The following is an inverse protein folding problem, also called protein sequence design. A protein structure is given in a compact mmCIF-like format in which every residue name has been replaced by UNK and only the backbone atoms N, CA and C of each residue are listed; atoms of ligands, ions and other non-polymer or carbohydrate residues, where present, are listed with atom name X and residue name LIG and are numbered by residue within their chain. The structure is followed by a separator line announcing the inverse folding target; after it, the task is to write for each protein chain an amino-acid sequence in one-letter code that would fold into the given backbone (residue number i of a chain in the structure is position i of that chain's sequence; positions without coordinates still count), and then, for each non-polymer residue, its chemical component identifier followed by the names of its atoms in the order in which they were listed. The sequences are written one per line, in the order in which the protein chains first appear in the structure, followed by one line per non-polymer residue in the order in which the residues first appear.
data_IF_285321459230
#
_entry.id   IF_285321459230
#
_cell.length_a   1.000
_cell.length_b   1.000
_cell.length_c   1.000
_cell.angle_alpha   90.00
_cell.angle_beta   90.00
_cell.angle_gamma   90.00
#
_symmetry.space_group_name_H-M   'P 1'
#
loop_
_entity.id
_entity.type
_entity.pdbx_description
1 polymer ?
#
# COMPACT_ATOMS: atom_id res chain seq x y z
N UNK A 1 26.11 -14.96 -74.91
CA UNK A 1 27.68 -14.82 -74.31
C UNK A 1 27.67 -15.55 -73.46
N UNK A 2 28.07 -16.17 -73.11
CA UNK A 2 28.71 -16.60 -71.74
C UNK A 2 28.75 -16.28 -70.11
N UNK A 3 28.73 -17.55 -69.29
CA UNK A 3 28.72 -18.55 -69.26
C UNK A 3 28.33 -19.36 -67.51
N UNK A 4 28.76 -20.44 -67.71
CA UNK A 4 28.05 -21.53 -67.02
C UNK A 4 28.89 -21.34 -65.28
N UNK A 5 27.90 -21.90 -64.72
CA UNK A 5 28.66 -22.80 -63.75
C UNK A 5 26.99 -23.49 -62.70
N UNK A 6 26.87 -24.54 -62.54
CA UNK A 6 25.99 -25.74 -61.89
C UNK A 6 26.29 -25.53 -60.42
N UNK A 7 25.82 -25.87 -59.71
CA UNK A 7 25.76 -27.00 -58.44
C UNK A 7 24.59 -26.59 -56.93
N UNK A 8 23.99 -27.16 -56.98
CA UNK A 8 23.25 -28.80 -57.13
C UNK A 8 22.13 -28.72 -56.44
N UNK A 9 21.17 -29.49 -57.26
CA UNK A 9 20.06 -30.03 -56.12
C UNK A 9 20.06 -31.08 -55.40
N UNK A 10 20.20 -31.12 -53.94
CA UNK A 10 19.81 -31.79 -53.03
C UNK A 10 18.97 -32.26 -52.33
N UNK A 11 17.80 -32.67 -53.05
CA UNK A 11 16.38 -32.74 -52.45
C UNK A 11 16.60 -33.95 -50.76
N UNK A 12 16.41 -33.15 -49.80
CA UNK A 12 16.11 -34.59 -48.68
C UNK A 12 15.10 -33.64 -48.48
N UNK A 13 13.78 -34.54 -48.37
CA UNK A 13 12.32 -34.44 -48.16
C UNK A 13 12.97 -34.94 -46.93
N UNK A 14 13.00 -33.87 -45.78
CA UNK A 14 12.39 -34.15 -44.28
C UNK A 14 11.04 -33.05 -44.11
N UNK A 15 10.01 -34.33 -45.03
CA UNK A 15 8.61 -34.19 -44.23
C UNK A 15 8.33 -33.89 -42.66
N UNK A 16 8.25 -33.10 -42.17
CA UNK A 16 8.54 -33.12 -41.21
C UNK A 16 8.90 -31.08 -40.02
N UNK A 17 10.15 -30.97 -40.36
CA UNK A 17 10.49 -30.27 -39.94
C UNK A 17 10.25 -29.07 -40.64
N UNK A 18 10.02 -28.60 -41.86
CA UNK A 18 9.59 -27.36 -42.68
C UNK A 18 8.26 -27.07 -42.14
N UNK A 19 7.24 -27.88 -41.68
CA UNK A 19 5.69 -27.74 -41.94
C UNK A 19 5.52 -27.62 -39.98
N UNK A 20 6.46 -27.97 -39.54
CA UNK A 20 6.33 -28.01 -38.50
C UNK A 20 6.94 -26.11 -37.52
N UNK A 21 8.30 -26.18 -38.31
CA UNK A 21 8.75 -24.45 -38.22
C UNK A 21 7.46 -23.50 -38.80
N UNK A 22 6.61 -23.59 -39.84
CA UNK A 22 5.39 -23.16 -40.26
C UNK A 22 4.28 -23.02 -39.51
N UNK A 23 4.13 -24.27 -38.64
CA UNK A 23 2.91 -24.37 -37.28
C UNK A 23 3.08 -23.76 -35.96
N UNK A 24 4.65 -23.75 -35.87
CA UNK A 24 5.21 -22.99 -34.91
C UNK A 24 4.99 -21.57 -35.03
N UNK A 25 5.26 -20.93 -36.02
CA UNK A 25 5.51 -19.77 -35.93
C UNK A 25 4.27 -18.94 -36.44
N UNK A 26 3.18 -19.79 -36.98
CA UNK A 26 1.61 -19.67 -37.09
C UNK A 26 0.96 -19.59 -35.61
N UNK A 27 1.36 -20.44 -34.60
CA UNK A 27 0.87 -20.42 -33.24
C UNK A 27 1.85 -19.44 -32.89
N UNK A 28 2.70 -18.87 -32.76
CA UNK A 28 3.49 -17.41 -32.42
C UNK A 28 3.32 -16.52 -32.45
N UNK A 29 2.79 -16.36 -33.80
CA UNK A 29 1.77 -14.88 -34.49
C UNK A 29 0.69 -14.60 -34.26
N UNK A 30 -0.06 -16.25 -33.88
CA UNK A 30 -1.28 -15.97 -33.29
C UNK A 30 -1.42 -16.27 -31.74
N UNK A 31 -0.58 -15.90 -30.56
CA UNK A 31 -0.42 -16.35 -29.09
C UNK A 31 -0.16 -14.73 -29.28
N UNK A 32 0.65 -13.91 -30.12
CA UNK A 32 1.35 -12.88 -30.14
C UNK A 32 -0.07 -11.63 -30.61
N UNK A 33 -1.05 -12.47 -31.36
CA UNK A 33 -2.31 -11.32 -31.56
C UNK A 33 -3.40 -11.48 -30.59
N UNK A 34 -3.08 -13.13 -30.08
CA UNK A 34 -4.59 -12.68 -28.99
C UNK A 34 -3.72 -12.57 -27.71
N UNK A 35 -2.32 -12.55 -27.37
CA UNK A 35 -2.51 -11.92 -26.18
C UNK A 35 -2.19 -10.60 -26.51
N UNK A 36 -1.73 -9.82 -28.11
CA UNK A 36 -2.08 -8.01 -28.27
C UNK A 36 -3.76 -7.93 -28.14
N UNK A 37 -4.50 -8.86 -28.40
CA UNK A 37 -6.29 -8.62 -28.51
C UNK A 37 -6.59 -8.80 -27.11
N UNK A 38 -6.49 -9.34 -26.65
CA UNK A 38 -6.16 -9.83 -24.82
C UNK A 38 -5.69 -8.67 -23.76
N UNK A 39 -4.71 -8.03 -24.23
CA UNK A 39 -3.97 -6.66 -23.20
C UNK A 39 -4.15 -5.16 -24.06
N UNK A 40 -5.53 -5.17 -24.61
CA UNK A 40 -6.03 -4.06 -25.60
C UNK A 40 -7.26 -3.60 -25.22
N UNK A 41 -8.13 -4.83 -24.07
CA UNK A 41 -9.38 -4.82 -23.56
C UNK A 41 -9.91 -5.17 -22.06
N UNK A 42 -8.88 -5.21 -21.47
CA UNK A 42 -9.12 -4.64 -19.56
C UNK A 42 -8.78 -3.41 -19.74
N UNK A 43 -9.64 -2.57 -19.98
CA UNK A 43 -9.46 -1.40 -19.12
C UNK A 43 -9.29 -1.30 -17.56
N UNK A 44 -8.13 -1.50 -17.14
CA UNK A 44 -7.76 -1.81 -15.63
C UNK A 44 -8.84 -0.47 -14.78
N UNK A 45 -9.59 -0.73 -14.62
CA UNK A 45 -10.41 0.55 -14.02
C UNK A 45 -9.46 0.59 -13.15
N UNK A 46 -8.72 2.30 -12.68
CA UNK A 46 -8.49 2.88 -12.28
C UNK A 46 -8.62 2.76 -10.95
N UNK A 47 -7.85 2.17 -9.93
CA UNK A 47 -7.96 2.13 -8.59
C UNK A 47 -8.03 3.26 -7.78
N UNK A 48 -9.50 4.13 -8.16
CA UNK A 48 -10.22 5.44 -7.21
C UNK A 48 -10.62 4.73 -6.70
N UNK A 49 -10.83 5.06 -5.13
CA UNK A 49 -11.88 4.68 -4.09
C UNK A 49 -12.52 6.09 -4.11
N UNK A 50 -13.63 6.25 -5.60
CA UNK A 50 -14.39 7.61 -6.11
C UNK A 50 -15.57 7.36 -5.76
N UNK A 51 -16.17 5.49 -5.08
CA UNK A 51 -17.10 5.74 -4.46
C UNK A 51 -17.91 6.44 -3.41
N UNK A 52 -17.62 7.70 -3.30
CA UNK A 52 -17.54 8.74 -2.57
C UNK A 52 -18.94 9.04 -2.43
N UNK A 53 -19.99 8.83 -1.55
CA UNK A 53 -21.15 9.22 -1.81
C UNK A 53 -22.22 8.45 -2.12
N UNK A 54 -22.34 7.04 -1.39
CA UNK A 54 -23.11 6.02 -1.53
C UNK A 54 -23.26 5.47 0.18
N UNK A 55 -24.50 5.91 0.52
CA UNK A 55 -24.51 5.14 1.98
C UNK A 55 -25.02 3.35 1.53
N UNK A 56 -23.77 3.39 0.36
CA UNK A 56 -24.80 1.14 -0.50
C UNK A 56 -23.53 1.17 -0.39
N UNK A 57 -23.32 -0.48 -0.41
CA UNK A 57 -22.27 -1.29 -0.47
C UNK A 57 -21.57 -1.38 -1.97
N UNK A 58 -20.76 -1.08 -2.34
CA UNK A 58 -20.09 -1.07 -3.18
C UNK A 58 -19.70 -2.70 -3.74
N UNK A 59 -19.29 -2.70 -5.24
CA UNK A 59 -19.05 -4.51 -5.70
C UNK A 59 -18.17 -4.70 -5.03
N UNK A 60 -17.67 -4.92 -3.77
CA UNK A 60 -16.58 -5.70 -2.70
C UNK A 60 -17.53 -5.63 -1.42
N UNK A 61 -18.66 -5.00 -1.06
CA UNK A 61 -19.65 -5.14 0.12
C UNK A 61 -18.74 -3.99 1.14
N UNK A 62 -18.05 -2.72 0.55
CA UNK A 62 -17.58 -1.81 1.22
C UNK A 62 -18.50 -0.58 1.16
N UNK A 63 -19.22 0.16 2.14
CA UNK A 63 -19.83 1.15 2.17
C UNK A 63 -18.85 2.34 3.18
N UNK A 64 -19.19 3.67 3.07
CA UNK A 64 -18.30 4.66 3.96
C UNK A 64 -19.35 5.06 4.48
N UNK A 65 -19.17 5.34 6.07
CA UNK A 65 -19.47 6.14 7.34
C UNK A 65 -18.98 6.92 7.64
N UNK A 66 -19.62 7.81 8.81
CA UNK A 66 -18.94 8.68 9.64
C UNK A 66 -20.44 8.82 10.99
N UNK A 67 -19.30 9.67 11.97
CA UNK A 67 -20.23 9.31 13.43
C UNK A 67 -20.09 8.03 14.19
N UNK A 68 -20.93 8.65 15.44
CA UNK A 68 -20.23 7.94 16.91
C UNK A 68 -21.22 6.07 16.56
N UNK A 69 -22.43 5.98 15.75
CA UNK A 69 -22.72 5.15 15.37
C UNK A 69 -22.16 3.92 14.71
N UNK A 70 -21.58 4.29 13.50
CA UNK A 70 -20.76 3.31 13.00
C UNK A 70 -19.35 3.02 13.66
N UNK A 71 -18.90 4.32 14.09
CA UNK A 71 -17.32 4.42 14.67
C UNK A 71 -17.61 3.36 16.44
N UNK A 72 -18.60 3.23 17.13
CA UNK A 72 -18.77 2.46 18.25
C UNK A 72 -19.16 1.11 17.82
N UNK A 73 -19.47 0.95 16.80
CA UNK A 73 -20.32 -0.73 16.26
C UNK A 73 -19.04 -1.89 16.13
N UNK A 74 -19.62 -3.05 16.53
CA UNK A 74 -18.74 -3.82 16.20
C UNK A 74 -19.23 -4.77 15.40
N UNK A 75 -18.35 -5.35 14.14
CA UNK A 75 -18.34 -6.06 13.47
C UNK A 75 -18.91 -7.42 13.77
N UNK A 76 -19.86 -8.46 12.93
CA UNK A 76 -20.12 -9.68 13.16
C UNK A 76 -18.63 -10.38 12.82
N UNK A 77 -18.34 -11.78 13.12
CA UNK A 77 -16.90 -12.64 12.56
C UNK A 77 -17.64 -12.98 11.01
N UNK A 78 -17.08 -12.65 10.38
CA UNK A 78 -16.99 -12.88 8.64
C UNK A 78 -16.99 -14.57 8.88
N UNK A 79 -18.22 -14.75 7.62
CA UNK A 79 -18.42 -16.53 7.40
C UNK A 79 -17.08 -16.62 6.40
N UNK A 80 -16.63 -17.95 6.96
CA UNK A 80 -15.27 -18.87 6.88
C UNK A 80 -14.44 -18.30 7.28
N UNK A 81 -14.40 -17.37 8.36
CA UNK A 81 -12.96 -16.38 8.24
C UNK A 81 -12.06 -17.48 8.80
N UNK A 82 -12.41 -18.53 9.43
CA UNK A 82 -11.84 -19.65 10.37
C UNK A 82 -10.66 -20.44 9.54
N UNK A 83 -11.30 -20.95 8.29
CA UNK A 83 -10.49 -21.56 7.16
C UNK A 83 -9.61 -20.42 6.24
N UNK A 84 -9.68 -19.63 6.43
CA UNK A 84 -8.63 -18.61 5.46
C UNK A 84 -7.51 -18.22 6.05
N UNK A 85 -6.76 -17.50 5.08
CA UNK A 85 -5.24 -17.37 5.68
C UNK A 85 -4.96 -16.11 4.68
N UNK A 86 -3.78 -15.59 5.97
CA UNK A 86 -3.86 -13.91 4.98
C UNK A 86 -2.16 -13.47 4.52
N UNK A 87 -1.47 -13.56 3.60
CA UNK A 87 -0.38 -13.27 3.40
C UNK A 87 0.31 -11.62 2.64
N UNK A 88 0.72 -11.04 4.12
CA UNK A 88 0.95 -9.41 3.46
C UNK A 88 2.65 -9.13 3.48
N UNK A 89 2.78 -8.65 2.32
CA UNK A 89 4.07 -8.54 2.17
C UNK A 89 4.86 -7.33 2.64
N UNK A 90 6.04 -7.17 3.49
CA UNK A 90 6.16 -6.25 4.16
C UNK A 90 6.07 -6.12 5.70
N UNK A 91 6.70 -5.45 6.34
CA UNK A 91 6.05 -4.96 7.82
C UNK A 91 5.87 -3.08 7.95
N UNK A 92 5.48 -2.80 6.99
CA UNK A 92 5.27 -1.00 7.50
C UNK A 92 4.01 -0.69 7.91
N UNK A 93 3.98 0.02 8.29
CA UNK A 93 2.20 0.52 8.93
C UNK A 93 1.25 0.08 8.67
N UNK A 94 1.04 -0.14 6.73
CA UNK A 94 -0.31 -0.30 6.31
C UNK A 94 -0.12 -1.72 6.30
N UNK A 95 0.84 -2.68 6.18
CA UNK A 95 0.57 -4.09 6.78
C UNK A 95 0.12 -4.35 8.27
N UNK A 96 1.02 -4.02 8.65
CA UNK A 96 0.52 -3.97 10.23
C UNK A 96 -0.54 -3.71 10.80
N UNK A 97 -1.10 -2.63 10.11
CA UNK A 97 -2.24 -2.07 10.46
C UNK A 97 -3.58 -2.78 9.69
N UNK A 98 -3.15 -3.58 8.30
CA UNK A 98 -3.84 -4.84 7.95
C UNK A 98 -4.13 -6.06 8.88
N UNK A 99 -2.94 -6.10 9.33
CA UNK A 99 -3.19 -7.73 10.49
C UNK A 99 -3.75 -6.99 11.38
N UNK A 100 -3.71 -6.00 12.42
CA UNK A 100 -4.74 -5.51 13.39
C UNK A 100 -6.03 -5.64 13.19
N UNK A 101 -6.59 -5.30 11.67
CA UNK A 101 -7.50 -5.44 11.57
C UNK A 101 -8.30 -6.30 11.13
N UNK A 102 -7.49 -7.56 10.63
CA UNK A 102 -7.69 -8.70 10.72
C UNK A 102 -7.88 -9.77 11.76
N UNK A 103 -6.97 -9.52 12.71
CA UNK A 103 -7.38 -9.79 14.13
C UNK A 103 -8.61 -9.31 14.57
N UNK A 104 -9.11 -8.11 15.17
CA UNK A 104 -9.77 -7.68 15.90
C UNK A 104 -11.13 -7.27 14.87
N UNK A 105 -11.28 -7.17 13.49
CA UNK A 105 -12.33 -6.82 13.13
C UNK A 105 -12.88 -8.20 12.12
N UNK A 106 -11.71 -8.73 11.98
CA UNK A 106 -12.42 -10.13 10.98
C UNK A 106 -12.09 -11.41 12.03
N UNK A 107 -11.82 -10.99 13.08
CA UNK A 107 -11.55 -12.76 13.87
C UNK A 107 -10.94 -13.47 13.53
N UNK A 108 -9.69 -13.21 12.47
CA UNK A 108 -9.04 -14.59 11.93
C UNK A 108 -8.25 -14.56 13.47
N UNK A 109 -8.08 -16.26 13.33
CA UNK A 109 -6.90 -16.84 14.13
C UNK A 109 -5.36 -16.25 13.65
N UNK A 110 -5.01 -16.16 14.70
CA UNK A 110 -3.55 -14.98 14.40
C UNK A 110 -2.29 -15.78 13.91
N UNK A 111 -2.68 -17.77 14.01
CA UNK A 111 -1.61 -18.36 13.39
C UNK A 111 -1.60 -17.99 11.65
N UNK A 112 -3.33 -17.67 11.35
CA UNK A 112 -3.40 -17.84 9.89
C UNK A 112 -3.04 -16.63 9.28
N UNK A 113 -2.13 -15.18 9.78
CA UNK A 113 -1.54 -14.25 9.79
C UNK A 113 0.02 -14.27 9.11
N UNK A 114 0.11 -14.37 8.11
CA UNK A 114 1.79 -14.26 7.65
C UNK A 114 1.97 -13.01 7.32
N UNK A 115 3.37 -12.61 8.01
CA UNK A 115 3.37 -10.98 7.42
C UNK A 115 4.95 -11.35 6.89
N UNK A 116 5.73 -10.93 5.74
CA UNK A 116 6.71 -11.19 5.59
C UNK A 116 7.60 -10.32 4.86
N UNK A 117 8.60 -10.08 6.15
CA UNK A 117 9.15 -8.75 5.71
C UNK A 117 11.01 -9.33 5.43
N UNK A 118 11.60 -8.32 4.51
CA UNK A 118 12.54 -8.38 4.06
C UNK A 118 14.08 -7.92 5.19
N UNK A 119 13.34 -7.24 6.22
CA UNK A 119 14.16 -6.96 6.64
C UNK A 119 14.02 -7.63 8.11
N UNK A 120 15.51 -7.16 9.03
CA UNK A 120 15.70 -7.95 10.61
C UNK A 120 14.42 -7.31 11.55
N UNK A 121 14.11 -6.44 11.17
CA UNK A 121 13.17 -5.47 11.77
C UNK A 121 11.58 -5.21 11.14
N UNK A 122 10.36 -4.81 12.26
CA UNK A 122 9.24 -4.25 11.36
C UNK A 122 8.86 -2.97 11.66
N UNK A 123 8.31 -2.36 10.99
CA UNK A 123 7.80 -1.06 11.01
C UNK A 123 7.98 -0.64 9.79
N UNK A 124 8.78 -0.31 8.99
CA UNK A 124 9.55 0.05 7.30
C UNK A 124 9.92 1.25 8.11
N UNK A 125 9.23 2.24 6.92
CA UNK A 125 9.26 3.76 7.19
C UNK A 125 9.16 4.40 8.49
N UNK A 126 8.58 3.54 9.77
CA UNK A 126 8.32 4.21 11.10
C UNK A 126 9.28 3.89 11.83
N UNK A 127 10.67 3.33 11.40
CA UNK A 127 11.80 3.14 11.96
C UNK A 127 12.49 4.18 13.28
N UNK A 128 13.21 3.75 14.32
CA UNK A 128 14.09 4.65 14.74
C UNK A 128 14.92 3.80 15.34
N UNK A 129 16.48 4.03 14.89
CA UNK A 129 17.62 3.14 15.89
C UNK A 129 18.79 3.83 16.33
N UNK A 130 19.29 3.03 17.26
CA UNK A 130 20.82 3.88 17.47
C UNK A 130 21.05 2.25 17.04
N UNK A 131 22.65 2.98 15.55
CA UNK A 131 23.22 2.56 15.30
C UNK A 131 24.57 3.12 15.94
N UNK A 132 25.63 2.36 16.79
CA UNK A 132 26.62 2.38 17.12
C UNK A 132 27.93 3.27 16.71
N UNK A 133 27.76 3.06 14.97
CA UNK A 133 29.06 4.16 13.88
C UNK A 133 28.27 5.16 13.91
N UNK A 134 26.88 5.67 14.20
CA UNK A 134 26.42 7.00 13.07
C UNK A 134 25.59 7.70 14.15
N UNK A 135 25.22 6.81 15.75
CA UNK A 135 24.27 7.49 16.36
C UNK A 135 22.91 7.13 16.43
N UNK A 136 22.09 7.84 16.93
CA UNK A 136 20.23 7.76 16.31
C UNK A 136 20.27 7.77 14.90
N UNK A 137 19.96 7.38 14.62
CA UNK A 137 19.15 7.72 13.08
C UNK A 137 17.15 7.37 13.05
N UNK A 138 16.71 8.26 12.64
CA UNK A 138 15.36 8.32 12.51
C UNK A 138 15.28 8.68 11.04
N UNK A 139 14.61 8.01 10.21
CA UNK A 139 13.93 8.33 8.90
C UNK A 139 13.32 9.21 8.38
N UNK A 140 12.64 9.60 9.26
CA UNK A 140 11.97 11.16 9.77
C UNK A 140 10.35 11.18 10.70
N UNK A 141 10.02 11.85 11.09
CA UNK A 141 9.28 12.72 11.97
C UNK A 141 7.89 12.12 10.85
N UNK A 142 6.49 11.40 12.00
CA UNK A 142 5.58 11.85 11.52
C UNK A 142 4.50 12.71 12.28
N UNK A 143 4.04 13.69 11.59
CA UNK A 143 2.84 14.72 12.34
C UNK A 143 1.25 14.09 11.83
N UNK A 144 0.89 14.06 12.93
CA UNK A 144 -0.86 13.39 12.50
C UNK A 144 -1.64 14.28 13.51
N UNK A 145 -2.85 14.38 12.96
CA UNK A 145 -3.85 15.06 13.28
C UNK A 145 -5.25 14.85 13.52
N UNK A 146 -6.22 15.30 13.96
CA UNK A 146 -7.20 14.75 14.87
C UNK A 146 -8.00 13.84 13.93
N UNK A 147 -8.03 14.21 12.29
CA UNK A 147 -9.27 13.38 11.81
C UNK A 147 -8.43 12.55 10.66
N UNK A 148 -7.37 11.97 11.42
CA UNK A 148 -6.93 10.63 11.13
C UNK A 148 -7.94 9.35 11.12
N UNK A 149 -9.08 9.52 10.80
CA UNK A 149 -10.42 8.52 11.11
C UNK A 149 -10.06 7.32 11.28
N UNK A 150 -9.13 6.58 10.37
CA UNK A 150 -8.76 5.13 10.10
C UNK A 150 -7.71 4.59 11.38
N UNK A 151 -6.61 6.14 11.52
CA UNK A 151 -5.51 5.27 12.34
C UNK A 151 -6.35 5.69 13.90
N UNK A 152 -6.87 6.57 13.98
CA UNK A 152 -7.77 6.68 15.77
C UNK A 152 -8.61 5.84 15.58
N UNK A 153 -9.41 4.58 14.58
CA UNK A 153 -9.77 3.72 15.21
C UNK A 153 -9.02 2.90 15.54
N UNK A 154 -7.75 2.30 14.46
CA UNK A 154 -6.89 1.03 15.10
C UNK A 154 -6.23 1.90 16.30
N UNK A 155 -5.37 2.86 16.51
CA UNK A 155 -4.87 3.04 17.65
C UNK A 155 -5.94 3.00 18.94
N UNK A 156 -7.32 2.99 19.45
CA UNK A 156 -7.94 2.80 20.26
C UNK A 156 -7.82 1.43 20.95
N UNK A 157 -7.13 0.67 19.75
CA UNK A 157 -7.64 -1.10 20.18
C UNK A 157 -6.24 -1.40 20.50
N UNK A 158 -4.92 -0.66 20.77
CA UNK A 158 -3.89 -1.32 20.58
C UNK A 158 -3.09 -0.67 21.88
N UNK A 159 -2.84 -2.01 22.69
CA UNK A 159 -2.17 -1.57 24.22
C UNK A 159 -0.80 -0.12 24.39
N UNK A 160 -1.34 0.58 24.83
CA UNK A 160 0.08 1.47 25.51
C UNK A 160 1.02 0.32 25.89
N UNK A 161 2.56 0.83 25.41
CA UNK A 161 3.17 0.19 26.25
C UNK A 161 3.93 0.87 27.80
N UNK A 162 3.95 2.33 27.58
CA UNK A 162 4.19 2.68 28.49
C UNK A 162 3.44 2.93 29.57
N UNK A 163 2.21 2.74 29.25
CA UNK A 163 1.03 2.90 30.38
C UNK A 163 0.25 1.78 30.41
N UNK A 164 -0.22 0.87 31.60
CA UNK A 164 -0.94 -0.02 31.65
C UNK A 164 -2.45 0.04 31.43
N UNK A 165 -3.14 -0.60 30.99
CA UNK A 165 -4.46 -0.59 30.88
C UNK A 165 -5.57 0.58 29.78
N UNK A 166 -4.37 1.49 29.20
CA UNK A 166 -4.49 2.38 28.26
C UNK A 166 -4.58 2.11 27.12
N UNK A 167 -4.85 2.96 25.85
CA UNK A 167 -4.80 2.10 24.39
C UNK A 167 -3.73 3.28 23.94
N UNK A 168 -2.56 3.26 23.04
CA UNK A 168 -2.03 4.31 22.38
C UNK A 168 -2.90 5.56 21.76
N UNK A 169 -3.83 5.26 21.49
CA UNK A 169 -4.87 6.75 21.11
C UNK A 169 -4.89 7.41 22.74
N UNK A 170 -5.21 6.68 23.34
CA UNK A 170 -5.65 7.70 24.82
C UNK A 170 -4.23 8.43 25.81
N UNK A 171 -3.26 7.64 25.62
CA UNK A 171 -1.22 8.02 25.86
C UNK A 171 -1.55 9.40 24.94
N UNK A 172 -1.76 9.38 23.34
CA UNK A 172 -1.57 10.40 22.51
C UNK A 172 -2.24 11.67 22.50
N UNK A 173 -3.57 11.20 23.09
CA UNK A 173 -4.62 12.16 23.55
C UNK A 173 -3.90 13.46 24.56
N UNK A 174 -3.48 12.38 25.50
CA UNK A 174 -3.59 13.27 26.39
C UNK A 174 -2.28 14.04 26.79
N UNK A 175 -1.25 13.44 26.33
CA UNK A 175 0.34 14.18 25.66
C UNK A 175 0.10 15.36 25.14
N UNK A 176 -0.81 15.45 23.68
CA UNK A 176 -1.09 16.60 22.94
C UNK A 176 -2.25 17.03 23.61
N UNK A 177 -2.99 16.89 24.80
CA UNK A 177 -3.59 18.16 25.47
C UNK A 177 -2.87 18.98 26.79
N UNK A 178 -2.00 18.32 27.34
CA UNK A 178 -0.66 18.91 28.03
C UNK A 178 0.19 19.62 27.64
N UNK A 179 0.73 19.40 26.58
CA UNK A 179 1.83 19.99 25.44
C UNK A 179 1.28 20.39 24.18
N UNK A 180 -0.01 21.08 24.32
CA UNK A 180 -0.13 21.11 22.43
C UNK A 180 1.12 21.52 21.19
N UNK A 181 1.26 20.82 20.22
CA UNK A 181 2.15 21.52 19.31
C UNK A 181 1.92 22.76 18.64
N UNK A 182 2.81 23.90 18.97
CA UNK A 182 2.61 25.17 18.13
C UNK A 182 4.06 25.36 17.55
N UNK A 183 4.33 26.31 16.37
CA UNK A 183 5.65 27.05 16.18
C UNK A 183 5.55 28.45 16.49
N UNK A 184 6.69 28.40 17.22
CA UNK A 184 6.97 30.50 17.57
C UNK A 184 7.76 30.78 16.41
N UNK A 185 8.01 30.03 15.46
CA UNK A 185 8.69 30.76 13.92
C UNK A 185 9.04 29.49 13.53
N UNK A 186 7.74 30.11 12.14
CA UNK A 186 8.15 28.95 11.28
C UNK A 186 8.61 29.20 9.95
N UNK A 187 9.25 29.82 9.89
CA UNK A 187 10.66 30.19 8.81
C UNK A 187 11.78 31.45 9.81
N UNK A 188 12.67 31.45 8.50
CA UNK A 188 13.78 32.62 9.13
C UNK A 188 14.45 33.01 7.80
N UNK A 189 14.39 34.41 7.58
CA UNK A 189 15.21 35.26 6.37
C UNK A 189 16.21 35.87 7.07
N UNK A 190 17.48 36.30 6.43
CA UNK A 190 18.33 37.18 6.87
C UNK A 190 19.45 36.70 7.83
N UNK A 191 19.84 35.27 7.60
CA UNK A 191 20.24 34.65 8.70
C UNK A 191 19.99 34.31 10.38
N UNK A 192 18.92 34.21 10.55
CA UNK A 192 17.92 33.94 11.27
C UNK A 192 17.32 34.65 11.91
N UNK A 193 16.68 35.95 11.46
CA UNK A 193 15.44 37.16 11.94
C UNK A 193 13.98 36.11 11.48
N UNK A 194 13.28 36.63 12.24
CA UNK A 194 11.91 35.72 12.05
C UNK A 194 11.25 36.16 10.47
N UNK A 195 10.88 35.46 9.59
CA UNK A 195 10.50 35.83 8.39
C UNK A 195 8.96 36.53 8.63
N UNK A 196 8.73 36.86 10.28
CA UNK A 196 6.92 37.40 10.43
C UNK A 196 5.74 36.50 9.70
N UNK A 197 5.55 35.13 9.63
CA UNK A 197 4.85 34.43 9.21
C UNK A 197 3.61 34.70 9.58
N UNK A 198 3.93 34.82 11.22
CA UNK A 198 2.45 35.37 11.80
C UNK A 198 1.59 34.08 11.73
N UNK A 199 1.43 33.42 11.64
CA UNK A 199 0.95 32.24 11.50
C UNK A 199 -0.02 31.95 10.14
N UNK A 200 0.52 32.94 9.23
CA UNK A 200 -0.18 33.12 7.80
C UNK A 200 1.18 32.57 7.00
N UNK A 201 -0.21 31.54 6.13
CA UNK A 201 1.56 30.99 5.15
C UNK A 201 1.62 32.11 3.66
N UNK A 202 0.64 32.77 3.75
CA UNK A 202 1.10 33.61 2.39
C UNK A 202 1.02 32.98 1.39
N UNK A 203 0.37 31.46 1.00
CA UNK A 203 0.05 30.67 -0.33
C UNK A 203 -0.56 31.85 -1.39
N UNK A 204 0.28 31.94 -2.34
CA UNK A 204 -0.18 32.57 -3.41
C UNK A 204 -1.79 31.52 -3.87
N UNK A 205 -3.16 32.18 -4.55
CA UNK A 205 -3.52 31.40 -5.22
C UNK A 205 -3.72 30.81 -6.55
N UNK A 206 -2.22 31.47 -7.15
CA UNK A 206 -2.07 31.25 -8.71
C UNK A 206 -1.27 29.92 -9.19
N UNK A 207 -1.56 28.47 -8.08
CA UNK A 207 -1.04 27.49 -8.24
C UNK A 207 -1.10 27.12 -9.95
#
# INVERSE_FOLDING_TARGET
MAKNKNLAIGAALAAGAGAAAIVAKKHKDAHKAEVKKTSSKTTQKEYRNTEIGKNQKNSKGIYYSNGNYEAFARPRKPEGVDDKHAYIVGSGLASLAAACFLVRDAQMPGDHIHILEAMDIAGGACDGIFDPTRGYVMRGGREMENHFECLWDLFRSIPSLETPGVSVLDEYYWLNKEDPNYSLCRATINRGQDAHTDGRFNLSQKG
#
